data_IF_734509259042
#
_entry.id   IF_734509259042
#
_cell.length_a   1.000
_cell.length_b   1.000
_cell.length_c   1.000
_cell.angle_alpha   90.00
_cell.angle_beta   90.00
_cell.angle_gamma   90.00
#
_symmetry.space_group_name_H-M   'P 1'
#
loop_
_entity.id
_entity.type
_entity.pdbx_description
1 polymer ?
#
# COMPACT_ATOMS: atom_id res chain seq x y z
N UNK A 1 -18.08 -8.28 21.77
CA UNK A 1 -16.96 -8.22 21.02
C UNK A 1 -16.70 -8.51 19.73
N UNK A 2 -16.54 -8.03 18.83
CA UNK A 2 -16.13 -8.22 17.61
C UNK A 2 -15.18 -8.38 17.04
N UNK A 3 -14.77 -9.85 17.00
CA UNK A 3 -13.14 -10.27 16.69
C UNK A 3 -13.39 -10.12 14.94
N UNK A 4 -12.35 -9.31 14.24
CA UNK A 4 -11.96 -9.34 13.11
C UNK A 4 -10.78 -10.32 13.21
N UNK A 5 -11.23 -11.51 12.52
CA UNK A 5 -10.32 -12.56 11.79
C UNK A 5 -10.11 -12.62 10.15
N UNK A 6 -8.98 -12.02 9.67
CA UNK A 6 -8.42 -11.55 9.01
C UNK A 6 -8.14 -13.04 8.23
N UNK A 7 -8.71 -13.65 7.49
CA UNK A 7 -8.38 -14.94 7.12
C UNK A 7 -8.29 -14.37 5.66
N UNK A 8 -7.06 -14.27 5.14
CA UNK A 8 -6.32 -14.57 3.97
C UNK A 8 -6.11 -16.10 3.19
N UNK A 9 -7.08 -16.11 2.40
CA UNK A 9 -6.91 -17.59 1.59
C UNK A 9 -5.91 -17.94 1.10
N UNK A 10 -5.34 -18.47 2.37
CA UNK A 10 -4.40 -19.81 2.12
C UNK A 10 -4.85 -20.58 2.79
N UNK A 11 -5.36 -21.94 1.67
CA UNK A 11 -5.64 -22.98 2.01
C UNK A 11 -5.33 -23.61 3.48
N UNK A 12 -5.64 -23.85 4.14
CA UNK A 12 -5.41 -24.55 5.41
C UNK A 12 -5.61 -26.21 5.00
N UNK A 13 -4.39 -26.58 4.67
CA UNK A 13 -4.29 -27.61 4.82
C UNK A 13 -4.46 -27.73 6.35
N UNK A 14 -5.88 -28.83 6.84
CA UNK A 14 -6.59 -29.26 7.90
C UNK A 14 -5.24 -29.97 8.65
N UNK A 15 -4.80 -29.75 9.49
CA UNK A 15 -3.45 -30.48 10.52
C UNK A 15 -4.56 -32.04 11.32
N UNK A 16 -4.83 -32.26 10.88
CA UNK A 16 -6.07 -33.63 10.75
C UNK A 16 -5.06 -35.25 10.35
N UNK A 17 -4.18 -34.52 9.35
CA UNK A 17 -3.58 -35.94 8.53
C UNK A 17 -2.26 -36.19 8.97
N UNK A 18 -1.65 -35.75 10.43
CA UNK A 18 -0.71 -35.55 11.17
C UNK A 18 -0.49 -36.76 12.19
N UNK A 19 -1.80 -37.22 12.82
CA UNK A 19 -1.96 -37.62 14.13
C UNK A 19 -2.86 -38.95 13.92
N UNK A 20 -2.13 -40.07 13.79
CA UNK A 20 -2.48 -41.36 13.95
C UNK A 20 -3.71 -41.80 14.97
N UNK A 21 -4.38 -42.82 14.31
CA UNK A 21 -5.31 -43.37 15.72
C UNK A 21 -5.84 -42.89 16.27
N UNK A 22 -7.33 -42.04 15.84
CA UNK A 22 -8.35 -41.95 16.91
C UNK A 22 -9.82 -42.51 16.36
N UNK A 23 -10.15 -43.18 17.05
CA UNK A 23 -11.17 -44.68 16.89
C UNK A 23 -12.73 -44.08 16.06
N UNK A 24 -13.09 -44.59 15.01
CA UNK A 24 -14.12 -43.56 14.02
C UNK A 24 -15.16 -44.07 14.89
N UNK A 25 -15.90 -44.86 15.90
CA UNK A 25 -17.13 -44.91 16.41
C UNK A 25 -17.92 -43.46 17.64
N UNK A 26 -16.74 -42.63 17.68
CA UNK A 26 -17.48 -41.94 18.80
C UNK A 26 -17.52 -40.77 18.53
N UNK A 27 -16.86 -40.26 17.51
CA UNK A 27 -17.13 -38.69 16.60
C UNK A 27 -18.43 -38.41 15.93
N UNK A 28 -19.23 -39.49 14.95
CA UNK A 28 -20.45 -39.35 14.73
C UNK A 28 -21.70 -38.67 14.95
N UNK A 29 -21.50 -38.55 16.37
CA UNK A 29 -22.62 -38.83 17.05
C UNK A 29 -22.63 -36.75 17.96
N UNK A 30 -21.45 -36.56 17.91
CA UNK A 30 -21.03 -34.71 18.09
C UNK A 30 -21.23 -33.80 17.18
N UNK A 31 -20.79 -34.66 15.93
CA UNK A 31 -20.45 -33.46 15.03
C UNK A 31 -21.57 -32.86 14.18
N UNK A 32 -22.84 -33.48 14.56
CA UNK A 32 -24.17 -33.12 14.07
C UNK A 32 -24.98 -32.40 14.38
N UNK A 33 -24.91 -31.90 15.41
CA UNK A 33 -25.75 -30.53 16.20
C UNK A 33 -24.87 -29.12 16.25
N UNK A 34 -23.84 -29.22 15.95
CA UNK A 34 -23.38 -27.50 15.51
C UNK A 34 -23.08 -27.19 14.38
N UNK A 35 -23.87 -27.54 12.93
CA UNK A 35 -23.61 -27.04 12.20
C UNK A 35 -23.95 -25.18 12.05
N UNK A 36 -23.65 -24.72 12.65
CA UNK A 36 -23.69 -23.36 12.93
C UNK A 36 -23.72 -22.84 11.55
N UNK A 37 -24.58 -22.47 11.07
CA UNK A 37 -24.78 -21.65 9.91
C UNK A 37 -23.99 -20.46 9.55
N UNK A 38 -22.34 -20.97 9.41
CA UNK A 38 -21.59 -19.68 9.01
C UNK A 38 -22.06 -19.19 7.80
N UNK A 39 -22.56 -17.61 7.61
CA UNK A 39 -23.17 -17.29 6.46
C UNK A 39 -21.74 -17.00 5.59
N UNK A 40 -21.17 -17.55 4.74
CA UNK A 40 -20.14 -16.99 4.13
C UNK A 40 -20.72 -15.72 2.65
N UNK A 41 -20.91 -14.71 3.28
CA UNK A 41 -21.01 -13.62 2.64
C UNK A 41 -19.66 -13.42 1.59
N UNK A 42 -20.07 -14.43 0.25
CA UNK A 42 -19.24 -14.05 -0.91
C UNK A 42 -19.31 -12.85 -1.79
N UNK A 43 -18.92 -11.77 -1.53
CA UNK A 43 -18.32 -10.86 -2.60
C UNK A 43 -18.22 -10.81 -3.83
N UNK A 44 -19.19 -10.65 -4.72
CA UNK A 44 -18.55 -10.94 -6.22
C UNK A 44 -17.20 -10.30 -6.37
N UNK A 45 -16.58 -11.00 -7.57
CA UNK A 45 -15.26 -10.29 -7.42
C UNK A 45 -15.56 -8.93 -8.07
N UNK A 46 -15.23 -7.95 -7.24
CA UNK A 46 -14.70 -6.32 -7.29
C UNK A 46 -13.48 -6.16 -8.26
N UNK A 47 -14.17 -6.58 -9.50
CA UNK A 47 -12.95 -6.07 -10.62
C UNK A 47 -12.46 -4.69 -10.94
N UNK A 48 -13.68 -4.14 -10.56
CA UNK A 48 -13.46 -2.52 -10.73
C UNK A 48 -12.90 -1.47 -9.43
N UNK A 49 -13.40 -2.03 -8.15
CA UNK A 49 -12.18 -1.41 -7.23
C UNK A 49 -11.18 -0.92 -7.37
N UNK A 50 -10.26 -2.08 -7.86
CA UNK A 50 -8.78 -1.49 -8.29
C UNK A 50 -8.49 -0.28 -8.93
N UNK A 51 -9.49 -0.25 -10.30
CA UNK A 51 -9.34 1.24 -11.39
C UNK A 51 -10.80 1.99 -10.64
N UNK A 52 -11.43 1.78 -9.87
CA UNK A 52 -11.52 2.98 -9.13
C UNK A 52 -10.85 3.60 -8.10
N UNK A 53 -10.03 2.39 -7.27
CA UNK A 53 -8.63 2.95 -6.61
C UNK A 53 -7.59 3.66 -7.39
N UNK A 54 -7.02 3.60 -8.96
CA UNK A 54 -6.17 3.71 -9.68
C UNK A 54 -7.13 5.66 -9.89
N UNK A 55 -7.93 5.43 -10.42
CA UNK A 55 -8.92 6.86 -10.70
C UNK A 55 -8.69 7.86 -9.57
N UNK A 56 -9.23 7.48 -8.56
CA UNK A 56 -9.27 8.22 -7.27
C UNK A 56 -8.04 8.52 -6.79
N UNK A 57 -6.83 7.69 -6.68
CA UNK A 57 -5.58 8.19 -6.68
C UNK A 57 -5.07 9.04 -8.00
N UNK A 58 -5.27 8.87 -8.97
CA UNK A 58 -4.82 9.71 -10.03
C UNK A 58 -5.30 10.75 -9.93
N UNK A 59 -7.04 11.27 -10.74
CA UNK A 59 -7.38 12.10 -9.85
C UNK A 59 -7.52 13.39 -8.86
N UNK A 60 -7.13 12.71 -7.56
CA UNK A 60 -6.73 13.16 -6.59
C UNK A 60 -5.48 13.28 -6.48
N UNK A 61 -4.48 13.05 -6.99
CA UNK A 61 -3.31 13.87 -7.19
C UNK A 61 -3.03 14.77 -8.47
N UNK A 62 -3.91 14.61 -9.42
CA UNK A 62 -3.79 15.68 -10.27
C UNK A 62 -4.98 17.03 -9.76
N UNK A 63 -6.15 16.33 -9.32
CA UNK A 63 -7.26 17.74 -9.01
C UNK A 63 -6.68 18.30 -7.75
N UNK A 64 -6.23 17.36 -6.56
CA UNK A 64 -5.42 17.97 -5.05
C UNK A 64 -4.19 18.93 -5.44
N UNK A 65 -3.83 18.50 -6.22
CA UNK A 65 -2.28 19.54 -6.49
C UNK A 65 -2.75 20.97 -6.83
N UNK A 66 -4.41 21.28 -7.38
CA UNK A 66 -4.33 22.69 -7.08
C UNK A 66 -4.85 23.26 -5.19
N UNK A 67 -5.61 22.41 -4.78
CA UNK A 67 -5.86 22.81 -3.40
C UNK A 67 -5.68 21.88 -2.09
N UNK A 68 -5.39 20.83 -2.49
CA UNK A 68 -5.34 19.85 -1.40
C UNK A 68 -4.40 18.74 -1.37
N UNK A 69 -2.67 19.00 -1.48
CA UNK A 69 -1.46 18.52 -1.32
C UNK A 69 -1.98 17.28 0.18
N UNK A 70 -2.30 18.16 1.13
CA UNK A 70 -2.12 17.28 2.40
C UNK A 70 -3.11 15.96 2.23
N UNK A 71 -4.22 16.17 1.93
CA UNK A 71 -5.10 14.87 1.75
C UNK A 71 -5.20 13.83 1.10
N UNK A 72 -4.58 14.66 -0.48
CA UNK A 72 -3.89 13.52 -1.52
C UNK A 72 -2.73 12.82 -1.17
N UNK A 73 -1.95 13.18 -0.14
CA UNK A 73 -1.08 12.98 0.21
C UNK A 73 -1.61 11.41 1.75
N UNK A 74 -2.38 11.88 2.32
CA UNK A 74 -2.71 10.90 2.84
C UNK A 74 -3.78 9.43 2.56
N UNK A 75 -4.59 9.83 1.53
CA UNK A 75 -4.92 8.47 0.73
C UNK A 75 -3.66 8.01 -0.33
N UNK A 76 -2.83 8.72 -0.53
CA UNK A 76 -1.78 7.83 -1.23
C UNK A 76 -0.96 6.90 -0.16
N UNK A 77 -0.46 7.59 0.75
CA UNK A 77 0.31 6.73 2.04
C UNK A 77 -0.92 5.31 2.34
N UNK A 78 -1.76 5.81 2.61
CA UNK A 78 -2.80 4.53 3.23
C UNK A 78 -2.95 4.04 1.74
N UNK A 79 -2.90 4.02 0.64
CA UNK A 79 -3.14 3.49 -0.72
C UNK A 79 -1.68 2.18 -1.05
N UNK A 80 -0.81 2.98 -0.37
CA UNK A 80 0.49 2.20 -0.98
C UNK A 80 0.57 1.48 0.25
N UNK A 81 0.22 1.76 2.00
CA UNK A 81 0.56 0.66 2.72
C UNK A 81 -0.90 -0.44 2.67
N UNK A 82 -1.33 0.02 2.16
CA UNK A 82 -2.59 -1.72 1.78
C UNK A 82 -1.64 -1.97 0.33
N UNK A 83 -0.97 -1.90 -0.80
CA UNK A 83 0.01 -2.56 -0.99
C UNK A 83 1.22 -3.41 -1.06
N UNK A 84 1.86 -3.00 0.30
CA UNK A 84 2.71 -3.22 1.28
C UNK A 84 1.73 -4.84 1.85
N UNK A 85 0.55 -4.80 2.61
CA UNK A 85 0.17 -5.86 2.53
C UNK A 85 -0.06 -6.69 2.19
N UNK A 86 -0.55 -6.27 0.72
CA UNK A 86 -1.04 -7.30 -0.37
C UNK A 86 0.16 -7.97 -0.52
N UNK A 87 1.27 -7.16 -0.38
CA UNK A 87 2.46 -8.38 -1.42
C UNK A 87 3.17 -8.96 -0.29
N UNK A 88 3.36 -8.39 0.88
CA UNK A 88 3.55 -9.30 2.36
C UNK A 88 2.61 -10.84 2.07
N UNK A 89 1.71 -10.46 1.82
CA UNK A 89 0.37 -12.01 2.13
C UNK A 89 0.97 -12.32 0.73
N UNK A 90 1.08 -12.18 -0.65
CA UNK A 90 1.29 -12.75 -1.97
C UNK A 90 3.11 -13.60 -1.68
N UNK A 91 3.91 -13.28 -1.49
CA UNK A 91 4.69 -13.57 -1.51
C UNK A 91 5.31 -14.96 -0.05
N UNK A 92 4.07 -14.87 1.11
CA UNK A 92 4.48 -15.62 1.90
C UNK A 92 3.31 -17.09 1.56
N UNK A 93 2.22 -16.81 0.77
CA UNK A 93 1.53 -17.53 -0.17
C UNK A 93 2.10 -18.24 -1.14
N UNK A 94 3.02 -17.95 -1.98
CA UNK A 94 4.04 -17.97 -3.01
C UNK A 94 4.78 -18.96 -2.23
N UNK A 95 4.84 -20.52 -2.11
CA UNK A 95 5.79 -21.70 -2.24
C UNK A 95 6.83 -21.49 -3.00
N UNK A 96 7.76 -20.16 -2.35
CA UNK A 96 8.96 -20.41 -3.20
C UNK A 96 10.09 -20.99 -2.54
N UNK A 97 10.60 -21.53 -3.34
CA UNK A 97 12.10 -22.39 -3.01
C UNK A 97 13.26 -20.90 -2.75
N UNK A 98 12.78 -20.04 -2.24
CA UNK A 98 13.99 -19.27 -1.62
C UNK A 98 13.49 -19.23 -0.30
N UNK A 99 14.88 -18.80 0.01
CA UNK A 99 15.20 -18.93 1.81
C UNK A 99 14.00 -17.49 2.32
N UNK A 100 13.44 -18.25 3.26
CA UNK A 100 12.31 -17.41 4.34
C UNK A 100 13.17 -16.23 4.39
N UNK A 101 14.55 -16.08 5.21
CA UNK A 101 15.37 -15.19 5.53
C UNK A 101 15.29 -13.74 4.10
N UNK A 102 15.66 -14.42 3.03
CA UNK A 102 15.63 -13.31 2.42
C UNK A 102 14.32 -12.68 2.00
N UNK A 103 13.38 -13.51 2.01
CA UNK A 103 11.87 -12.90 2.12
C UNK A 103 12.04 -11.97 3.29
N UNK A 104 11.98 -12.45 4.23
CA UNK A 104 11.62 -11.33 5.33
C UNK A 104 12.62 -10.39 5.11
N UNK A 105 13.91 -10.27 4.84
CA UNK A 105 14.61 -9.18 5.03
C UNK A 105 13.89 -7.92 4.18
N UNK A 106 13.71 -8.61 2.66
CA UNK A 106 13.48 -7.42 1.72
C UNK A 106 12.05 -6.98 2.05
N UNK A 107 11.39 -7.60 2.49
CA UNK A 107 9.96 -7.04 3.58
C UNK A 107 10.20 -6.09 4.63
N UNK A 108 11.17 -6.76 5.25
CA UNK A 108 11.52 -5.00 6.15
C UNK A 108 11.87 -3.82 5.44
N UNK A 109 12.95 -4.09 4.75
CA UNK A 109 13.28 -2.92 4.07
C UNK A 109 12.55 -2.58 2.82
N UNK A 110 11.41 -3.07 2.23
CA UNK A 110 10.41 -2.37 1.31
C UNK A 110 9.33 -1.77 2.75
N UNK A 111 9.25 -1.82 3.18
CA UNK A 111 8.87 -1.45 4.88
C UNK A 111 9.30 -0.17 5.18
N UNK A 112 10.44 -0.24 5.95
CA UNK A 112 11.09 0.81 5.58
C UNK A 112 10.79 2.19 4.62
N UNK A 113 11.56 1.58 3.24
CA UNK A 113 11.34 2.70 2.40
C UNK A 113 10.04 2.90 2.30
N UNK A 114 8.96 2.47 2.64
CA UNK A 114 7.45 2.72 2.91
C UNK A 114 7.35 4.25 3.91
N UNK A 115 7.88 3.52 4.88
CA UNK A 115 7.29 5.00 5.60
C UNK A 115 8.23 6.06 5.33
N UNK A 116 9.75 5.95 4.89
CA UNK A 116 10.26 7.08 3.97
C UNK A 116 9.82 7.82 3.67
N UNK A 117 8.99 7.10 2.39
CA UNK A 117 7.97 7.53 1.22
C UNK A 117 7.15 8.39 1.93
N UNK A 118 6.78 7.75 3.42
CA UNK A 118 5.33 9.01 3.72
C UNK A 118 6.27 10.00 4.28
N UNK A 119 7.23 10.05 5.19
CA UNK A 119 7.56 11.30 5.90
C UNK A 119 8.20 12.20 4.83
N UNK A 120 8.72 11.43 3.64
CA UNK A 120 8.85 12.42 2.61
C UNK A 120 7.69 13.06 1.59
N UNK A 121 6.70 12.25 1.77
CA UNK A 121 5.61 13.12 0.95
C UNK A 121 5.45 14.23 2.34
N UNK A 122 5.02 13.59 3.38
CA UNK A 122 4.49 14.90 4.94
C UNK A 122 5.45 15.91 4.45
N UNK A 123 6.59 15.77 4.51
CA UNK A 123 7.65 16.82 4.50
C UNK A 123 7.62 18.10 3.16
N UNK A 124 7.14 17.17 2.20
CA UNK A 124 7.02 18.29 0.73
C UNK A 124 5.67 18.79 1.22
N UNK A 125 4.70 18.26 1.32
CA UNK A 125 3.47 18.68 1.83
C UNK A 125 3.07 19.83 3.02
N UNK A 126 3.73 19.74 3.76
CA UNK A 126 3.89 21.11 5.11
C UNK A 126 4.55 21.83 4.53
N UNK A 127 5.59 22.16 3.67
CA UNK A 127 6.19 23.35 2.95
C UNK A 127 6.30 23.70 1.62
N UNK A 128 5.12 23.63 1.47
CA UNK A 128 4.65 24.16 -0.51
C UNK A 128 5.54 25.50 -0.68
N UNK A 129 5.91 25.11 -2.29
CA UNK A 129 6.77 25.98 -2.33
C UNK A 129 6.32 26.88 -3.57
N UNK A 130 5.02 27.09 -3.67
CA UNK A 130 4.31 27.56 -4.87
C UNK A 130 3.61 29.28 -4.23
N UNK A 131 3.81 29.66 -3.55
CA UNK A 131 3.05 30.83 -3.43
C UNK A 131 3.90 31.51 -2.03
N UNK A 132 5.43 31.66 -2.63
CA UNK A 132 6.28 31.97 -1.16
C UNK A 132 6.42 33.27 -1.51
N UNK A 133 6.72 34.46 -0.75
CA UNK A 133 7.19 36.07 -0.50
C UNK A 133 7.72 35.73 -1.23
N UNK A 134 8.28 36.95 -1.90
CA UNK A 134 9.30 37.39 -2.35
C UNK A 134 10.64 38.16 -1.73
N UNK A 135 10.59 38.33 -0.78
CA UNK A 135 11.65 39.00 0.79
C UNK A 135 12.60 37.80 0.54
N UNK A 136 12.24 35.82 0.77
CA UNK A 136 13.37 34.67 0.61
C UNK A 136 13.28 34.62 1.81
N UNK A 137 12.70 35.03 3.19
CA UNK A 137 12.67 34.87 4.37
C UNK A 137 11.96 33.55 4.47
N UNK A 138 11.73 32.48 3.63
CA UNK A 138 11.34 31.26 3.58
C UNK A 138 11.98 30.50 2.67
N UNK A 139 13.22 30.60 2.29
CA UNK A 139 14.32 29.87 2.19
C UNK A 139 14.89 28.95 2.90
N UNK A 140 15.25 29.06 4.09
CA UNK A 140 15.59 28.35 4.86
C UNK A 140 14.24 26.95 5.62
N UNK A 141 13.49 27.68 6.38
CA UNK A 141 12.63 27.03 6.93
C UNK A 141 10.77 26.48 5.93
N UNK A 142 11.18 26.97 5.09
CA UNK A 142 10.24 25.93 3.94
C UNK A 142 10.92 25.43 2.63
N UNK A 143 11.90 26.19 2.18
CA UNK A 143 12.18 25.55 0.59
C UNK A 143 13.25 24.02 1.43
N UNK A 144 14.26 24.01 2.23
CA UNK A 144 15.13 23.29 2.50
C UNK A 144 14.80 21.95 3.04
N UNK A 145 13.88 22.23 3.77
CA UNK A 145 12.62 20.91 4.36
C UNK A 145 11.76 20.14 3.20
N UNK A 146 11.46 20.99 2.27
CA UNK A 146 10.90 20.69 1.35
C UNK A 146 12.03 20.11 0.22
N UNK A 147 12.79 20.58 -0.14
CA UNK A 147 13.45 19.70 -0.88
C UNK A 147 14.61 18.15 -0.25
N UNK A 148 15.02 18.29 0.93
CA UNK A 148 14.69 17.29 2.20
C UNK A 148 13.98 16.22 2.03
N UNK A 149 12.72 16.52 1.82
CA UNK A 149 11.16 15.68 1.65
C UNK A 149 11.27 15.17 0.38
N UNK A 150 11.36 15.83 -0.56
CA UNK A 150 11.50 15.45 -1.95
C UNK A 150 12.66 14.22 -2.02
N UNK A 151 13.65 14.51 -1.68
CA UNK A 151 15.02 13.55 -1.87
C UNK A 151 14.46 12.62 -0.58
N UNK A 152 13.98 12.32 0.35
CA UNK A 152 13.39 11.43 1.15
C UNK A 152 12.45 10.35 -0.17
N UNK A 153 11.87 11.06 -0.41
CA UNK A 153 10.47 10.60 -1.01
C UNK A 153 10.63 10.05 -2.23
N UNK A 154 11.45 10.66 -2.91
CA UNK A 154 12.28 10.16 -4.60
C UNK A 154 12.95 8.83 -4.41
N UNK A 155 13.89 8.84 -3.64
CA UNK A 155 15.27 8.23 -3.65
C UNK A 155 14.29 6.64 -2.82
N UNK A 156 13.92 6.73 -1.86
CA UNK A 156 12.85 5.34 -1.11
C UNK A 156 11.73 5.21 -2.48
N UNK A 157 10.82 5.33 -2.66
CA UNK A 157 10.18 5.17 -3.73
C UNK A 157 10.53 4.52 -4.88
N UNK A 158 11.79 4.71 -5.27
CA UNK A 158 12.74 4.13 -6.41
C UNK A 158 12.95 2.69 -6.28
N UNK A 159 13.67 2.91 -4.20
CA UNK A 159 14.48 1.61 -4.05
C UNK A 159 13.54 0.64 -3.61
N UNK A 160 12.15 0.98 -3.12
CA UNK A 160 10.69 0.71 -2.93
C UNK A 160 10.44 0.02 -4.35
N UNK A 161 10.47 0.74 -5.87
CA UNK A 161 9.94 -0.07 -6.63
C UNK A 161 10.94 -0.97 -7.37
N UNK A 162 12.41 -0.96 -7.13
CA UNK A 162 13.24 -1.78 -7.75
C UNK A 162 12.76 -3.51 -6.53
N UNK A 163 12.77 -3.28 -5.18
CA UNK A 163 12.46 -4.61 -4.44
C UNK A 163 11.41 -4.74 -4.89
N UNK A 164 10.31 -4.12 -5.23
CA UNK A 164 9.02 -4.40 -6.18
C UNK A 164 8.78 -4.77 -7.85
N UNK A 165 10.31 -5.02 -8.24
CA UNK A 165 10.69 -5.23 -9.33
C UNK A 165 11.20 -7.18 -8.88
N UNK A 166 12.01 -6.76 -7.84
CA UNK A 166 12.55 -7.92 -8.05
C UNK A 166 11.69 -9.16 -7.22
N UNK A 167 10.41 -9.07 -5.93
CA UNK A 167 9.92 -10.09 -5.83
C UNK A 167 9.20 -10.48 -6.90
N UNK A 168 8.75 -9.53 -8.20
CA UNK A 168 7.95 -10.62 -9.21
C UNK A 168 8.58 -11.23 -9.87
N UNK A 169 9.93 -10.79 -10.00
CA UNK A 169 11.08 -12.21 -10.62
C UNK A 169 11.47 -13.30 -9.88
N UNK A 170 11.45 -12.82 -7.70
CA UNK A 170 11.13 -13.92 -7.45
C UNK A 170 10.11 -15.46 -7.18
N UNK A 171 8.90 -14.86 -7.71
CA UNK A 171 7.33 -15.32 -7.48
C UNK A 171 7.68 -16.39 -8.38
N UNK A 172 8.92 -16.12 -9.77
CA UNK A 172 9.01 -17.30 -10.74
C UNK A 172 8.32 -17.46 -12.18
N UNK A 173 8.34 -18.02 -13.22
CA UNK A 173 7.96 -17.77 -14.33
C UNK A 173 6.56 -19.01 -14.32
N UNK A 174 6.48 -19.77 -12.93
CA UNK A 174 4.59 -19.87 -12.34
C UNK A 174 3.99 -19.64 -12.14
N UNK A 175 3.82 -18.24 -11.76
CA UNK A 175 2.98 -17.31 -11.57
C UNK A 175 2.62 -16.46 -12.84
N UNK A 176 3.25 -16.60 -14.13
CA UNK A 176 2.53 -16.35 -15.82
C UNK A 176 2.81 -14.41 -15.07
N UNK A 177 3.83 -14.00 -14.81
CA UNK A 177 3.67 -12.69 -14.19
C UNK A 177 4.90 -12.10 -14.73
N UNK A 178 4.99 -12.29 -16.08
CA UNK A 178 6.72 -11.81 -16.53
C UNK A 178 6.33 -10.65 -17.75
N UNK A 179 5.36 -10.23 -17.78
CA UNK A 179 4.81 -9.04 -18.43
C UNK A 179 5.19 -7.62 -17.59
N UNK A 180 4.30 -7.92 -16.22
CA UNK A 180 4.03 -7.33 -14.99
C UNK A 180 5.25 -7.20 -14.26
N UNK A 181 6.42 -7.72 -14.43
CA UNK A 181 8.12 -7.62 -13.70
C UNK A 181 8.55 -7.06 -14.90
N UNK A 182 8.47 -6.67 -16.06
CA UNK A 182 9.03 -6.17 -17.61
C UNK A 182 8.19 -4.73 -17.26
N UNK A 183 7.40 -4.39 -16.91
CA UNK A 183 6.95 -3.18 -16.61
C UNK A 183 6.90 -2.62 -15.44
N UNK A 184 7.18 -3.39 -14.55
CA UNK A 184 7.63 -3.00 -13.40
C UNK A 184 9.26 -2.34 -13.01
N UNK A 185 9.72 -3.39 -14.29
CA UNK A 185 11.59 -2.69 -14.47
C UNK A 185 11.84 -1.37 -15.56
N UNK A 186 10.80 -1.12 -16.39
CA UNK A 186 10.80 -0.77 -17.61
C UNK A 186 10.43 1.04 -16.35
N UNK A 187 9.55 1.07 -15.50
CA UNK A 187 8.78 2.08 -15.03
C UNK A 187 10.00 2.18 -13.96
N UNK A 188 10.92 1.63 -13.90
CA UNK A 188 11.47 1.94 -12.33
C UNK A 188 12.81 2.87 -13.07
N UNK A 189 13.08 1.98 -14.29
CA UNK A 189 14.18 2.45 -15.67
C UNK A 189 13.52 4.13 -15.75
N UNK A 190 12.73 4.18 -15.79
CA UNK A 190 12.33 5.64 -16.12
C UNK A 190 12.44 6.49 -15.07
N UNK A 191 12.26 6.14 -14.27
CA UNK A 191 11.84 7.04 -12.85
C UNK A 191 13.22 7.06 -12.64
N UNK A 192 14.30 6.32 -12.69
CA UNK A 192 15.64 6.76 -12.54
C UNK A 192 16.48 7.36 -13.77
N UNK A 193 15.93 7.28 -14.36
CA UNK A 193 16.68 8.19 -16.07
C UNK A 193 15.72 9.92 -16.10
N UNK A 194 15.05 9.41 -15.27
CA UNK A 194 14.23 10.70 -15.15
C UNK A 194 14.70 11.86 -13.98
N UNK A 195 15.46 11.04 -13.07
CA UNK A 195 16.84 11.55 -11.98
C UNK A 195 17.84 12.57 -12.36
N UNK A 196 18.08 11.82 -13.51
CA UNK A 196 19.77 12.21 -14.25
C UNK A 196 19.45 13.94 -14.30
N UNK A 197 18.53 13.99 -15.67
CA UNK A 197 18.24 15.26 -15.93
C UNK A 197 17.97 16.36 -14.58
N UNK A 198 16.94 15.80 -13.67
CA UNK A 198 17.02 16.46 -12.51
C UNK A 198 18.42 16.99 -11.56
N UNK A 199 19.20 15.93 -11.29
CA UNK A 199 20.44 16.02 -11.06
C UNK A 199 21.47 17.02 -11.85
N UNK A 200 21.66 16.58 -13.06
CA UNK A 200 22.68 17.11 -13.58
C UNK A 200 22.23 18.68 -14.10
N UNK A 201 20.73 19.02 -14.87
CA UNK A 201 20.46 20.69 -14.55
C UNK A 201 19.72 20.96 -13.73
N UNK A 202 19.76 20.86 -12.45
CA UNK A 202 19.39 21.59 -11.04
C UNK A 202 20.36 22.96 -10.95
N UNK A 203 19.60 24.20 -11.55
CA UNK A 203 20.00 25.28 -11.59
C UNK A 203 20.18 26.21 -10.03
N UNK A 204 20.91 25.31 -8.85
CA UNK A 204 21.01 25.89 -7.79
C UNK A 204 22.60 24.99 -8.00
N UNK A 205 23.92 26.40 -8.01
CA UNK A 205 25.08 25.97 -7.60
C UNK A 205 25.43 26.88 -6.17
N UNK A 206 24.48 28.03 -6.34
CA UNK A 206 24.49 29.30 -5.48
C UNK A 206 23.39 28.88 -4.01
N UNK A 207 23.45 29.04 -2.89
CA UNK A 207 22.06 29.80 -2.42
C UNK A 207 21.51 31.12 -2.38
N UNK A 208 22.49 31.57 -3.65
CA UNK A 208 21.85 33.23 -3.83
C UNK A 208 21.44 33.07 -5.64
N UNK A 209 21.07 31.84 -5.97
CA UNK A 209 20.31 30.97 -7.36
C UNK A 209 18.92 31.03 -6.84
N UNK A 210 19.11 30.75 -5.19
CA UNK A 210 17.04 31.01 -4.76
C UNK A 210 16.52 31.77 -4.68
N UNK A 211 17.07 33.33 -5.22
CA UNK A 211 16.47 34.59 -4.67
C UNK A 211 16.04 34.67 -5.61
N UNK A 212 14.14 34.93 -5.37
CA UNK A 212 13.01 35.51 -6.22
C UNK A 212 13.30 36.81 -6.93
N UNK A 213 13.37 36.67 -7.77
CA UNK A 213 13.54 37.56 -9.06
C UNK A 213 12.79 39.28 -8.52
N UNK A 214 12.84 40.20 -8.13
CA UNK A 214 12.28 41.42 -7.28
C UNK A 214 11.01 41.17 -8.59
N UNK A 215 11.70 41.63 -9.82
CA UNK A 215 10.36 42.45 -10.68
C UNK A 215 9.37 41.71 -11.58
N UNK A 216 9.93 40.51 -12.37
CA UNK A 216 9.27 39.51 -13.34
C UNK A 216 8.97 38.45 -12.28
N UNK A 217 7.24 37.52 -12.83
CA UNK A 217 7.11 36.70 -12.72
C UNK A 217 8.07 35.62 -12.98
N UNK A 218 7.80 34.59 -12.42
CA UNK A 218 8.44 33.02 -12.43
C UNK A 218 9.19 33.05 -13.82
N UNK A 219 10.99 33.24 -13.86
CA UNK A 219 11.64 33.37 -14.96
C UNK A 219 12.25 32.27 -14.33
N UNK A 220 12.20 30.92 -15.07
CA UNK A 220 13.00 29.93 -15.02
C UNK A 220 14.30 30.14 -15.46
N UNK A 221 15.35 29.85 -14.75
CA UNK A 221 16.86 30.51 -15.34
C UNK A 221 16.95 29.30 -15.40
N UNK A 222 18.30 29.83 -16.49
CA UNK A 222 19.20 28.51 -16.96
C UNK A 222 18.90 27.08 -17.36
N UNK A 223 19.21 26.24 -16.73
CA UNK A 223 18.60 24.68 -17.29
C UNK A 223 17.40 24.31 -16.74
N UNK A 224 16.56 25.30 -15.46
CA UNK A 224 15.34 25.01 -14.69
C UNK A 224 14.08 24.18 -15.88
N UNK A 225 14.11 24.19 -16.94
CA UNK A 225 13.17 23.53 -18.17
C UNK A 225 13.38 21.95 -18.27
N UNK A 226 14.95 21.85 -18.06
CA UNK A 226 15.32 20.33 -18.02
C UNK A 226 15.37 20.19 -16.67
N UNK A 227 15.52 20.82 -15.47
CA UNK A 227 15.27 20.02 -14.25
C UNK A 227 13.67 19.66 -14.32
N UNK A 228 12.81 20.43 -14.21
CA UNK A 228 11.67 19.92 -14.50
C UNK A 228 11.10 19.00 -15.52
N UNK A 229 11.74 18.67 -16.43
CA UNK A 229 11.23 17.89 -17.57
C UNK A 229 11.73 16.60 -16.63
N UNK A 230 12.77 16.46 -16.17
CA UNK A 230 13.34 15.04 -15.32
C UNK A 230 12.64 14.88 -14.40
N UNK A 231 12.24 15.90 -13.31
CA UNK A 231 10.87 15.77 -12.19
C UNK A 231 9.88 14.98 -12.83
N UNK A 232 9.22 15.63 -14.06
CA UNK A 232 8.05 15.12 -14.79
C UNK A 232 8.05 13.45 -15.13
N UNK A 233 9.16 13.14 -15.57
CA UNK A 233 9.57 11.64 -16.31
C UNK A 233 9.93 10.96 -14.85
N UNK A 234 10.33 11.14 -13.79
CA UNK A 234 10.36 10.75 -12.40
C UNK A 234 9.10 10.24 -11.88
N UNK A 235 8.31 11.43 -11.95
CA UNK A 235 6.73 10.94 -11.40
C UNK A 235 6.29 10.23 -12.67
N UNK A 236 6.34 10.28 -13.30
CA UNK A 236 5.95 9.58 -14.37
C UNK A 236 6.09 8.17 -13.84
N UNK A 237 6.94 7.95 -14.65
CA UNK A 237 7.73 6.56 -14.12
C UNK A 237 7.39 6.12 -12.74
N UNK A 238 6.57 6.71 -11.33
CA UNK A 238 6.73 6.31 -10.52
C UNK A 238 5.17 5.86 -10.28
N UNK A 239 4.62 7.01 -11.37
CA UNK A 239 2.89 6.37 -11.76
C UNK A 239 2.36 5.26 -12.42
N UNK A 240 3.37 5.25 -13.28
CA UNK A 240 3.25 3.78 -13.80
C UNK A 240 3.34 2.75 -13.38
N UNK A 241 4.78 2.69 -12.15
CA UNK A 241 4.62 1.53 -11.21
C UNK A 241 3.76 1.46 -10.31
N UNK A 242 2.92 2.36 -10.05
CA UNK A 242 1.69 2.18 -8.65
C UNK A 242 0.90 1.59 -9.74
N UNK A 243 0.69 1.61 -11.04
CA UNK A 243 -0.42 1.13 -12.10
C UNK A 243 0.03 -0.64 -12.25
N UNK A 244 1.29 -0.56 -11.93
CA UNK A 244 1.39 -2.14 -12.35
C UNK A 244 0.98 -3.04 -10.80
N UNK A 245 0.55 -2.45 -9.72
CA UNK A 245 0.18 -2.90 -8.72
C UNK A 245 -1.16 -3.11 -9.08
N UNK A 246 -2.08 -2.81 -9.94
CA UNK A 246 -3.78 -3.39 -9.51
C UNK A 246 -3.65 -4.47 -9.92
N UNK A 247 -3.06 -5.47 -10.65
CA UNK A 247 -3.20 -6.89 -11.28
C UNK A 247 -3.08 -7.50 -9.89
N UNK A 248 -1.61 -7.52 -8.60
CA UNK A 248 -1.91 -7.76 -7.38
C UNK A 248 -2.90 -7.06 -6.64
N UNK A 249 -3.78 -6.14 -6.30
CA UNK A 249 -5.28 -5.57 -5.66
C UNK A 249 -6.07 -6.95 -6.29
N UNK A 250 -5.97 -6.68 -7.18
CA UNK A 250 -7.35 -7.76 -7.63
C UNK A 250 -7.48 -9.24 -7.17
N UNK A 251 -6.13 -9.66 -6.96
CA UNK A 251 -6.06 -10.76 -5.94
C UNK A 251 -6.44 -11.29 -4.69
N UNK A 252 -6.81 -9.70 -4.21
CA UNK A 252 -6.87 -9.78 -2.54
C UNK A 252 -8.26 -9.83 -2.69
N UNK A 253 -8.92 -11.20 -1.62
CA UNK A 253 -10.15 -11.51 -1.05
C UNK A 253 -10.28 -11.10 0.07
N UNK A 254 -11.28 -10.12 0.78
CA UNK A 254 -11.45 -10.01 1.85
C UNK A 254 -12.96 -10.80 1.97
N UNK A 255 -12.69 -11.89 2.84
CA UNK A 255 -13.81 -12.05 3.77
C UNK A 255 -14.10 -11.75 5.09
N UNK A 256 -15.06 -11.43 5.46
CA UNK A 256 -15.46 -10.81 6.39
C UNK A 256 -16.45 -12.50 7.06
N UNK A 257 -15.91 -12.97 8.13
CA UNK A 257 -16.63 -13.72 9.02
C UNK A 257 -17.66 -12.87 10.08
N UNK A 258 -18.62 -12.70 10.05
CA UNK A 258 -19.73 -12.71 10.80
C UNK A 258 -19.77 -13.91 11.52
N UNK A 259 -19.56 -14.29 12.76
CA UNK A 259 -19.69 -14.95 13.73
C UNK A 259 -20.52 -14.23 15.03
N UNK A 260 -21.94 -14.89 14.37
CA UNK A 260 -23.09 -14.10 15.04
C UNK A 260 -23.33 -15.62 16.78
N UNK A 261 -22.95 -14.33 17.90
CA UNK A 261 -22.86 -14.47 18.94
C UNK A 261 -24.05 -14.80 19.37
N UNK A 262 -25.32 -15.29 19.07
CA UNK A 262 -26.14 -15.76 19.44
C UNK A 262 -26.28 -17.23 20.04
N UNK A 263 -25.81 -17.12 21.43
CA UNK A 263 -26.20 -18.10 22.19
C UNK A 263 -26.11 -17.93 23.25
N UNK A 264 -26.68 -16.75 23.70
CA UNK A 264 -26.73 -16.33 24.89
C UNK A 264 -27.65 -17.74 25.61
N UNK A 265 -27.39 -18.31 26.46
CA UNK A 265 -28.49 -18.92 27.06
C UNK A 265 -29.76 -18.69 27.66
N UNK A 266 -30.88 -18.41 26.61
CA UNK A 266 -32.21 -18.29 27.51
C UNK A 266 -32.11 -19.18 28.88
N UNK A 267 -32.10 -18.28 30.08
CA UNK A 267 -32.34 -18.35 30.87
C UNK A 267 -34.21 -19.16 31.04
N UNK A 268 -34.44 -20.24 30.33
CA UNK A 268 -35.81 -21.04 30.53
C UNK A 268 -36.57 -20.71 32.12
N UNK A 269 -36.32 -20.01 32.78
CA UNK A 269 -36.96 -19.47 34.35
C UNK A 269 -38.43 -19.55 33.78
N UNK A 270 -38.87 -20.65 33.13
CA UNK A 270 -40.20 -20.99 33.17
C UNK A 270 -40.79 -21.92 34.04
N UNK A 271 -40.34 -23.01 34.61
CA UNK A 271 -40.55 -24.13 35.17
C UNK A 271 -40.49 -24.07 36.83
N UNK A 272 -39.68 -22.64 37.17
CA UNK A 272 -39.48 -22.62 38.96
C UNK A 272 -40.77 -22.07 39.26
N UNK A 273 -41.77 -21.24 38.38
CA UNK A 273 -42.77 -20.76 39.18
C UNK A 273 -44.51 -21.19 39.27
N UNK A 274 -44.50 -22.60 38.78
CA UNK A 274 -45.28 -23.65 39.07
C UNK A 274 -45.15 -24.64 40.27
N UNK A 275 -44.53 -24.74 40.57
CA UNK A 275 -44.76 -25.22 41.65
C UNK A 275 -44.53 -25.23 43.19
N UNK A 276 -44.57 -23.07 43.57
CA UNK A 276 -45.01 -22.88 44.58
C UNK A 276 -46.13 -22.33 44.68
N UNK A 277 -47.30 -22.39 43.92
CA UNK A 277 -48.51 -22.64 43.61
C UNK A 277 -49.16 -24.45 44.29
N UNK A 278 -48.48 -24.71 44.56
CA UNK A 278 -49.01 -26.26 44.68
C UNK A 278 -48.73 -26.79 46.50
N UNK A 279 -48.05 -26.26 46.94
CA UNK A 279 -48.27 -26.23 48.82
C UNK A 279 -49.56 -25.46 49.73
#
# INVERSE_FOLDING_TARGET
MASIHLCSGINIIHLSDLTGELRPDVVLSAEKSSQKTAMEVKFPRLHWLPWVFVITVVTTVMTLYAWSVGLALVICAFCAMMSFLIRYFSVKSANSDKPRRVITLMNYVSLFNASMVCLGMAMVSTNPVSHLRRDATWRLPVLLPHLLGAGVLFVNASLYFLIQTCFVWMLGHTNKRIYVGYARAASSLLSLLGSIPLIVFAPYHDLEDLRPVPEHGTLYRGNSPWSAFGEWVMILGLLCNVVTLVPDLKRVRFSLYIENVEDFPRKDNADEVNEVMKL
#
